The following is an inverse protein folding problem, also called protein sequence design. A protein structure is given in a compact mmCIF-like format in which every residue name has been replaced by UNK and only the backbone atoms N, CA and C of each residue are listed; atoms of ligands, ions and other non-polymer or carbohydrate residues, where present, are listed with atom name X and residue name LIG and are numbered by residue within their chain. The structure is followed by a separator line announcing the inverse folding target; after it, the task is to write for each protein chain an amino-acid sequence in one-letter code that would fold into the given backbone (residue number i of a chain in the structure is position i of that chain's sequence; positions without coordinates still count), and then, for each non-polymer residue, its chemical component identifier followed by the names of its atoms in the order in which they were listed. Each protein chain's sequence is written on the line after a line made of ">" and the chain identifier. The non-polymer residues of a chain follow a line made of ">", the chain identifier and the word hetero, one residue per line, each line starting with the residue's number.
data_IF_034806448193
#
_entry.id   IF_034806448193
#
_cell.length_a   1.000
_cell.length_b   1.000
_cell.length_c   1.000
_cell.angle_alpha   90.00
_cell.angle_beta   90.00
_cell.angle_gamma   90.00
#
_symmetry.space_group_name_H-M   'P 1'
#
loop_
_entity.id
_entity.type
_entity.pdbx_description
1 polymer ?
#
# COMPACT_ATOMS: atom_id res chain seq x y z
N UNK A 1 18.50 12.99 8.69
CA UNK A 1 17.31 12.17 8.07
C UNK A 1 17.84 11.11 7.52
N UNK A 2 16.90 10.38 7.64
CA UNK A 2 16.74 8.79 7.27
C UNK A 2 15.59 8.40 6.28
N UNK A 3 16.11 8.27 4.95
CA UNK A 3 15.20 7.65 4.16
C UNK A 3 15.40 6.66 3.56
N UNK A 4 14.35 5.41 3.78
CA UNK A 4 14.25 4.38 3.45
C UNK A 4 13.11 4.16 2.16
N UNK A 5 13.13 3.25 1.25
CA UNK A 5 12.74 3.00 0.04
C UNK A 5 12.02 1.45 -0.60
N UNK A 6 11.22 0.93 0.07
CA UNK A 6 11.09 -0.50 -0.26
C UNK A 6 10.12 -0.70 -1.48
N UNK A 7 10.77 -1.51 -2.10
CA UNK A 7 10.70 -2.56 -3.04
C UNK A 7 10.05 -3.67 -2.53
N UNK A 8 8.62 -4.13 -3.16
CA UNK A 8 8.00 -5.29 -3.22
C UNK A 8 6.90 -5.30 -4.18
N UNK A 9 6.46 -6.17 -4.53
CA UNK A 9 5.26 -6.74 -5.66
C UNK A 9 4.10 -6.72 -5.02
N UNK A 10 3.12 -5.63 -5.14
CA UNK A 10 1.42 -5.83 -4.53
C UNK A 10 1.18 -6.94 -5.45
N UNK A 11 0.18 -7.35 -4.22
CA UNK A 11 -0.84 -8.91 -4.56
C UNK A 11 -2.21 -8.35 -4.82
N UNK A 12 -2.44 -7.83 -6.12
CA UNK A 12 -3.89 -7.38 -6.64
C UNK A 12 -4.52 -7.62 -6.01
N UNK A 13 -5.35 -6.51 -5.10
CA UNK A 13 -6.99 -6.94 -4.17
C UNK A 13 -6.62 -7.42 -2.91
N UNK A 14 -5.56 -8.38 -2.91
CA UNK A 14 -5.30 -8.58 -1.37
C UNK A 14 -4.24 -7.50 -0.56
N UNK A 15 -4.99 -6.98 0.06
CA UNK A 15 -5.05 -5.49 1.11
C UNK A 15 -4.13 -5.91 2.36
N UNK A 16 -4.57 -6.95 2.41
CA UNK A 16 -4.05 -7.56 4.02
C UNK A 16 -2.47 -8.21 4.11
N UNK A 17 -2.34 -9.06 2.69
CA UNK A 17 -1.06 -9.60 2.57
C UNK A 17 -0.18 -8.70 1.73
N UNK A 18 -0.44 -7.39 1.63
CA UNK A 18 -0.02 -6.26 1.09
C UNK A 18 0.27 -5.38 2.54
N UNK A 19 -0.33 -5.05 3.16
CA UNK A 19 -0.19 -4.45 4.45
C UNK A 19 0.72 -5.01 5.32
N UNK A 20 0.77 -6.45 5.41
CA UNK A 20 1.50 -7.06 6.13
C UNK A 20 3.11 -6.77 5.79
N UNK A 21 3.30 -7.12 4.23
CA UNK A 21 4.17 -6.68 3.64
C UNK A 21 5.08 -5.72 4.32
N UNK A 22 4.35 -4.10 4.24
CA UNK A 22 4.64 -3.25 4.43
C UNK A 22 5.12 -3.40 6.00
N UNK A 23 4.29 -3.92 6.88
CA UNK A 23 4.36 -3.94 8.38
C UNK A 23 5.72 -4.15 9.11
N UNK A 24 6.04 -5.55 8.11
CA UNK A 24 7.11 -6.24 8.30
C UNK A 24 8.20 -5.46 7.82
N UNK A 25 9.05 -4.34 6.67
CA UNK A 25 9.33 -3.81 6.30
C UNK A 25 9.82 -2.45 7.42
N UNK A 26 8.50 -1.95 8.40
CA UNK A 26 8.60 -0.89 8.92
C UNK A 26 8.79 -1.64 10.55
N UNK A 27 9.17 -2.67 10.59
CA UNK A 27 9.20 -3.19 12.12
C UNK A 27 10.83 -3.32 12.11
N UNK A 28 11.55 -3.51 10.83
CA UNK A 28 12.43 -4.60 10.18
C UNK A 28 13.68 -3.02 10.59
N UNK A 29 13.86 -1.96 10.66
CA UNK A 29 15.16 -1.26 10.37
C UNK A 29 14.45 0.45 11.13
N UNK A 30 15.39 0.84 11.16
CA UNK A 30 14.64 2.63 11.76
C UNK A 30 15.09 3.49 10.64
N UNK A 31 13.88 4.61 10.47
CA UNK A 31 13.80 5.53 9.56
C UNK A 31 13.09 6.48 9.79
N UNK A 32 13.23 7.67 9.40
CA UNK A 32 12.69 8.67 9.76
C UNK A 32 11.60 9.00 8.67
N UNK A 33 11.62 8.32 7.41
CA UNK A 33 10.76 8.45 6.36
C UNK A 33 10.95 7.40 5.49
N UNK A 34 9.62 6.56 5.08
CA UNK A 34 9.68 5.26 4.29
C UNK A 34 8.46 5.64 2.73
N UNK A 35 9.37 5.71 1.31
CA UNK A 35 8.97 5.38 0.32
C UNK A 35 8.41 3.83 0.10
N UNK A 36 7.13 3.90 -0.39
CA UNK A 36 6.38 2.83 -0.86
C UNK A 36 6.06 2.72 -2.41
N UNK A 37 6.09 1.56 -3.07
CA UNK A 37 5.33 1.55 -4.35
C UNK A 37 4.19 2.48 -4.53
N UNK A 38 4.06 2.63 -5.82
CA UNK A 38 2.46 3.30 -6.32
C UNK A 38 1.26 2.11 -6.31
N UNK A 39 0.33 2.46 -5.46
CA UNK A 39 -0.73 2.05 -5.08
C UNK A 39 -0.55 0.25 -4.16
N UNK A 40 0.30 0.77 -3.11
CA UNK A 40 0.97 -0.28 -2.47
C UNK A 40 0.37 -1.68 -1.51
N UNK A 41 -1.03 -0.92 -1.39
CA UNK A 41 -2.03 -1.90 -0.62
C UNK A 41 -3.12 -2.62 -1.58
N UNK A 42 -3.38 -2.06 -2.94
CA UNK A 42 -4.01 -2.95 -3.79
C UNK A 42 -3.57 -3.45 -4.93
N UNK A 43 -2.51 -2.95 -5.50
CA UNK A 43 -1.85 -3.51 -6.22
C UNK A 43 -2.36 -2.62 -8.03
N UNK A 44 -1.46 -2.52 -9.22
CA UNK A 44 -2.06 -1.62 -10.14
C UNK A 44 -3.02 -1.99 -11.30
N UNK A 45 -3.24 -3.29 -11.20
CA UNK A 45 -3.68 -3.71 -12.69
C UNK A 45 -5.21 -3.70 -12.25
N UNK A 46 -6.10 -2.73 -12.42
CA UNK A 46 -7.05 -2.99 -12.36
C UNK A 46 -8.17 -3.01 -14.01
N UNK A 47 -9.08 -3.33 -14.04
CA UNK A 47 -9.87 -3.83 -15.37
C UNK A 47 -10.79 -3.07 -15.49
N UNK A 48 -11.74 -2.70 -14.46
CA UNK A 48 -12.90 -1.56 -14.60
C UNK A 48 -12.92 -0.35 -13.33
N UNK A 49 -13.33 0.99 -13.48
CA UNK A 49 -13.81 1.62 -12.26
C UNK A 49 -14.54 1.05 -11.31
N UNK A 50 -15.50 0.16 -11.45
CA UNK A 50 -16.06 -0.83 -10.23
C UNK A 50 -14.62 -1.32 -9.79
N UNK A 51 -13.55 -1.92 -9.76
CA UNK A 51 -12.84 -2.54 -9.54
C UNK A 51 -12.02 -1.52 -8.23
N UNK A 52 -11.93 -0.81 -9.25
CA UNK A 52 -11.24 0.61 -8.35
C UNK A 52 -11.63 1.41 -7.29
N UNK A 53 -13.16 1.23 -7.39
CA UNK A 53 -14.29 1.89 -6.66
C UNK A 53 -14.16 0.62 -5.24
N UNK A 54 -14.08 -0.90 -5.46
CA UNK A 54 -14.29 -1.87 -4.46
C UNK A 54 -13.18 -1.72 -3.92
N UNK A 55 -11.90 -1.42 -4.06
CA UNK A 55 -10.77 -1.80 -3.50
C UNK A 55 -10.24 0.01 -2.82
N UNK A 56 -10.87 0.85 -3.05
CA UNK A 56 -10.90 2.06 -2.31
C UNK A 56 -11.32 2.28 -0.90
N UNK A 57 -10.40 2.96 0.13
CA UNK A 57 -11.02 2.86 1.28
C UNK A 57 -11.84 4.19 1.18
N UNK A 58 -12.58 4.22 2.55
CA UNK A 58 -13.78 4.73 2.27
C UNK A 58 -13.10 6.45 3.35
N UNK A 59 -13.28 7.55 2.97
CA UNK A 59 -13.10 9.22 3.31
C UNK A 59 -13.67 9.27 4.95
N UNK A 60 -12.50 9.10 5.61
CA UNK A 60 -13.22 9.00 7.17
C UNK A 60 -13.28 10.30 7.59
N UNK A 61 -14.71 10.71 7.57
CA UNK A 61 -15.73 11.32 7.82
C UNK A 61 -16.08 12.22 6.93
N UNK A 62 -15.69 11.99 5.53
CA UNK A 62 -16.86 12.55 4.25
C UNK A 62 -17.95 13.15 4.46
N UNK A 63 -18.67 14.29 3.96
CA UNK A 63 -19.58 14.71 4.40
C UNK A 63 -20.90 13.76 3.72
#
# INVERSE_FOLDING_TARGET
>A
MKLAVYQFEPLFGDIEANVQKIEHAVNSVEFDLLILPELCTTGYQFNSHEEVAGLSETIPGGL
#
